data_IF_273692216145
#
_entry.id   IF_273692216145
#
_cell.length_a   1.000
_cell.length_b   1.000
_cell.length_c   1.000
_cell.angle_alpha   90.00
_cell.angle_beta   90.00
_cell.angle_gamma   90.00
#
_symmetry.space_group_name_H-M   'P 1'
#
loop_
_entity.id
_entity.type
_entity.pdbx_description
1 polymer ?
#
# COMPACT_ATOMS: atom_id res chain seq x y z
N UNK A 1 -11.85 -14.91 -21.26
CA UNK A 1 -11.64 -16.12 -20.06
C UNK A 1 -10.58 -15.71 -19.03
N UNK A 2 -11.00 -15.62 -17.63
CA UNK A 2 -9.86 -14.91 -16.79
C UNK A 2 -9.25 -16.45 -16.36
N UNK A 3 -7.73 -16.49 -16.77
CA UNK A 3 -7.01 -17.89 -16.61
C UNK A 3 -6.66 -17.87 -14.91
N UNK A 4 -7.17 -19.61 -14.76
CA UNK A 4 -6.35 -19.39 -13.17
C UNK A 4 -5.02 -20.29 -13.43
N UNK A 5 -4.33 -19.64 -11.90
CA UNK A 5 -2.66 -20.07 -12.59
C UNK A 5 -2.74 -20.66 -11.30
N UNK A 6 -1.84 -21.97 -11.61
CA UNK A 6 -0.92 -22.97 -11.06
C UNK A 6 -0.08 -22.10 -9.94
N UNK A 7 0.42 -22.33 -9.09
CA UNK A 7 1.45 -21.55 -7.61
C UNK A 7 3.03 -21.18 -8.67
N UNK A 8 3.54 -22.21 -9.57
CA UNK A 8 4.52 -22.01 -10.49
C UNK A 8 4.17 -20.67 -11.60
N UNK A 9 3.37 -20.64 -12.62
CA UNK A 9 2.92 -20.61 -13.51
C UNK A 9 2.79 -19.08 -13.32
N UNK A 10 3.49 -18.41 -14.57
CA UNK A 10 3.68 -16.98 -15.10
C UNK A 10 2.38 -16.31 -14.91
N UNK A 11 2.87 -14.95 -14.62
CA UNK A 11 1.75 -13.97 -14.22
C UNK A 11 1.49 -13.41 -16.14
N UNK A 12 -0.40 -13.47 -16.68
CA UNK A 12 0.01 -12.72 -17.58
C UNK A 12 0.26 -11.38 -18.12
N UNK A 13 0.00 -11.33 -19.01
CA UNK A 13 0.37 -9.34 -19.33
C UNK A 13 -0.54 -8.83 -18.82
N UNK A 14 -0.17 -7.62 -17.88
CA UNK A 14 -1.29 -6.63 -17.59
C UNK A 14 -2.14 -5.80 -18.55
N UNK A 15 -1.49 -6.05 -19.42
CA UNK A 15 -2.73 -5.64 -21.14
C UNK A 15 -3.65 -6.28 -21.54
N UNK A 16 -3.89 -7.80 -20.63
CA UNK A 16 -5.31 -8.60 -20.53
C UNK A 16 -5.71 -8.62 -19.57
N UNK A 17 -5.58 -7.75 -18.82
CA UNK A 17 -6.36 -7.65 -17.49
C UNK A 17 -8.23 -7.26 -17.87
N UNK A 18 -8.99 -7.60 -17.15
CA UNK A 18 -10.39 -7.37 -17.57
C UNK A 18 -11.14 -5.98 -17.03
N UNK A 19 -11.17 -5.08 -18.03
CA UNK A 19 -11.97 -3.90 -17.43
C UNK A 19 -13.12 -3.80 -16.77
N UNK A 20 -14.00 -4.70 -17.58
CA UNK A 20 -15.13 -5.01 -17.21
C UNK A 20 -15.71 -5.51 -15.29
N UNK A 21 -14.17 -6.02 -15.23
CA UNK A 21 -14.02 -6.91 -13.74
C UNK A 21 -13.07 -5.67 -12.90
N UNK A 22 -12.97 -4.71 -12.77
CA UNK A 22 -12.17 -4.08 -12.51
C UNK A 22 -10.67 -3.97 -12.57
N UNK A 23 -10.40 -4.40 -13.59
CA UNK A 23 -8.80 -5.25 -13.63
C UNK A 23 -8.46 -6.42 -13.64
N UNK A 24 -9.37 -7.15 -13.13
CA UNK A 24 -9.33 -8.47 -12.95
C UNK A 24 -8.03 -9.24 -13.64
N UNK A 25 -7.20 -9.74 -13.59
CA UNK A 25 -6.31 -10.43 -14.51
C UNK A 25 -5.98 -11.82 -14.12
N UNK A 26 -6.15 -12.64 -13.63
CA UNK A 26 -5.82 -13.70 -12.69
C UNK A 26 -6.94 -14.27 -11.62
N UNK A 27 -7.06 -15.66 -11.11
CA UNK A 27 -7.61 -16.31 -10.10
C UNK A 27 -6.16 -17.61 -9.81
N UNK A 28 -5.76 -18.09 -8.26
CA UNK A 28 -5.39 -18.51 -8.32
C UNK A 28 -3.63 -18.65 -7.87
N UNK A 29 -2.59 -19.14 -8.06
CA UNK A 29 -1.52 -19.29 -7.59
C UNK A 29 -1.50 -19.36 -6.07
N UNK A 30 -0.33 -18.63 -4.77
CA UNK A 30 -0.16 -18.60 -3.66
C UNK A 30 0.49 -16.64 -3.47
N UNK A 31 0.31 -16.85 -2.30
CA UNK A 31 0.82 -15.80 -1.25
C UNK A 31 2.07 -15.81 -0.83
N UNK A 32 2.77 -16.41 -1.11
CA UNK A 32 4.60 -16.45 -0.87
C UNK A 32 4.86 -15.47 -1.18
N UNK A 33 6.01 -14.65 -0.68
CA UNK A 33 6.67 -13.61 -0.48
C UNK A 33 6.90 -13.21 -2.41
N UNK A 34 8.07 -14.31 -2.68
CA UNK A 34 8.27 -14.28 -4.13
C UNK A 34 7.57 -14.10 -5.00
N UNK A 35 6.05 -14.41 -4.91
CA UNK A 35 5.29 -14.19 -5.69
C UNK A 35 4.25 -13.20 -5.39
N UNK A 36 4.66 -12.75 -4.48
CA UNK A 36 3.92 -11.45 -4.26
C UNK A 36 5.12 -10.37 -4.37
N UNK A 37 5.95 -9.98 -4.69
CA UNK A 37 7.19 -9.38 -5.04
C UNK A 37 7.37 -9.24 -6.40
N UNK A 38 6.87 -10.27 -7.31
CA UNK A 38 7.02 -10.49 -8.56
C UNK A 38 5.96 -10.10 -9.13
N UNK A 39 4.71 -10.14 -8.69
CA UNK A 39 3.50 -9.43 -8.98
C UNK A 39 3.43 -7.61 -9.04
N UNK A 40 4.19 -7.24 -7.62
CA UNK A 40 4.03 -5.66 -7.43
C UNK A 40 5.38 -5.70 -8.62
N UNK A 41 6.17 -5.56 -8.40
CA UNK A 41 6.98 -5.84 -9.77
C UNK A 41 6.61 -5.61 -11.16
N UNK A 42 5.81 -5.79 -11.60
CA UNK A 42 4.58 -5.84 -12.65
C UNK A 42 3.64 -5.46 -12.64
N UNK A 43 2.70 -4.49 -11.67
CA UNK A 43 1.89 -3.80 -11.45
C UNK A 43 0.52 -4.62 -11.05
N UNK A 44 0.62 -5.62 -10.49
CA UNK A 44 -0.16 -6.41 -10.34
C UNK A 44 -0.22 -6.47 -8.60
N UNK A 45 -1.52 -6.60 -8.02
CA UNK A 45 -1.46 -6.93 -6.42
C UNK A 45 -2.50 -7.92 -6.36
N UNK A 46 -2.83 -8.46 -5.16
CA UNK A 46 -3.84 -9.54 -4.50
C UNK A 46 -5.19 -8.32 -3.98
N UNK A 47 -6.35 -8.80 -4.47
CA UNK A 47 -7.51 -8.40 -3.44
C UNK A 47 -8.53 -9.23 -3.44
N UNK A 48 -8.64 -9.72 -2.11
CA UNK A 48 -9.37 -10.65 -1.74
C UNK A 48 -9.12 -12.20 -2.48
N UNK A 49 -10.25 -12.67 -2.58
CA UNK A 49 -9.99 -14.24 -2.93
C UNK A 49 -11.19 -15.09 -3.52
N UNK A 50 -11.61 -15.47 -3.83
CA UNK A 50 -12.66 -16.40 -3.99
C UNK A 50 -12.20 -18.14 -4.25
N UNK A 51 -13.31 -18.59 -3.25
CA UNK A 51 -13.08 -20.41 -2.57
C UNK A 51 -11.49 -20.40 -2.58
N UNK A 52 -11.16 -19.49 -1.95
CA UNK A 52 -10.01 -19.51 -0.97
C UNK A 52 -8.69 -19.19 -2.09
N UNK A 53 -8.78 -19.04 -3.42
CA UNK A 53 -7.64 -18.31 -3.98
C UNK A 53 -7.84 -17.22 -4.50
N UNK A 54 -6.59 -16.51 -4.56
CA UNK A 54 -6.39 -15.19 -4.61
C UNK A 54 -6.83 -14.31 -6.21
N UNK A 55 -7.49 -13.39 -5.81
CA UNK A 55 -7.84 -12.60 -7.06
C UNK A 55 -6.70 -11.62 -7.46
N UNK A 56 -5.80 -11.37 -8.61
CA UNK A 56 -4.71 -10.59 -9.04
C UNK A 56 -5.30 -9.77 -9.64
N UNK A 57 -5.55 -8.65 -9.84
CA UNK A 57 -5.60 -7.15 -10.12
C UNK A 57 -4.32 -6.38 -11.00
N UNK A 58 -4.82 -5.43 -11.93
CA UNK A 58 -3.90 -4.63 -12.95
C UNK A 58 -4.89 -3.81 -13.01
N UNK A 59 -5.31 -2.71 -12.32
CA UNK A 59 -6.44 -1.88 -12.92
C UNK A 59 -6.05 -0.93 -13.78
N UNK A 60 -7.19 -0.29 -14.89
CA UNK A 60 -6.78 0.71 -15.91
C UNK A 60 -8.26 1.85 -16.02
N UNK A 61 -7.67 3.30 -15.30
CA UNK A 61 -6.40 3.63 -14.69
C UNK A 61 -6.24 3.53 -13.70
N UNK A 62 -5.02 3.61 -13.16
CA UNK A 62 -4.21 3.76 -12.24
C UNK A 62 -4.33 4.37 -10.93
N UNK A 63 -4.60 4.65 -9.84
CA UNK A 63 -4.73 5.54 -8.51
C UNK A 63 -3.57 5.74 -8.60
N UNK A 64 -2.55 6.43 -8.03
CA UNK A 64 -0.85 7.31 -7.58
C UNK A 64 -1.04 8.56 -6.79
N UNK A 65 -0.27 8.56 -6.03
CA UNK A 65 0.17 9.93 -5.24
C UNK A 65 1.60 9.69 -5.89
N UNK A 66 2.01 10.52 -6.60
CA UNK A 66 4.12 11.36 -6.81
C UNK A 66 3.82 12.13 -4.93
N UNK A 67 4.85 11.57 -4.03
CA UNK A 67 5.14 12.55 -3.23
C UNK A 67 5.47 13.82 -3.22
N UNK A 68 5.74 14.27 -3.92
CA UNK A 68 5.90 16.18 -4.47
C UNK A 68 4.64 17.09 -4.57
N UNK A 69 3.61 16.09 -4.99
CA UNK A 69 2.17 16.30 -5.61
C UNK A 69 1.49 16.17 -4.30
N UNK A 70 2.30 16.03 -2.58
CA UNK A 70 1.11 15.74 -1.92
C UNK A 70 0.46 16.88 -1.22
N UNK A 71 -0.47 17.16 -0.96
CA UNK A 71 -1.94 17.96 -0.48
C UNK A 71 -1.90 17.95 0.99
N UNK A 72 -0.85 19.01 1.93
CA UNK A 72 -1.07 19.32 3.03
C UNK A 72 -1.98 20.13 3.22
N UNK A 73 -3.18 20.03 3.79
CA UNK A 73 -4.11 20.65 4.01
C UNK A 73 -4.40 21.27 5.20
N UNK A 74 -4.68 22.63 5.35
CA UNK A 74 -4.87 23.49 6.54
C UNK A 74 -5.26 22.83 7.80
N UNK A 75 -6.20 22.40 7.86
CA UNK A 75 -6.67 21.44 9.13
C UNK A 75 -5.86 20.40 9.40
N UNK A 76 -5.03 19.41 8.14
CA UNK A 76 -4.03 18.38 8.61
C UNK A 76 -2.64 19.00 9.51
N UNK A 77 -2.39 20.23 8.82
CA UNK A 77 -0.89 20.81 8.91
C UNK A 77 -1.11 21.30 10.33
N UNK A 78 -2.43 21.88 11.27
CA UNK A 78 -3.41 22.21 12.69
C UNK A 78 -3.07 20.76 13.22
N UNK A 79 -3.86 19.20 12.80
CA UNK A 79 -3.04 18.72 13.48
C UNK A 79 -2.04 17.62 13.53
N UNK A 80 -1.10 18.11 12.52
CA UNK A 80 0.41 17.90 12.68
C UNK A 80 0.96 18.30 13.68
N UNK A 81 0.65 19.72 13.97
CA UNK A 81 1.24 20.80 14.93
C UNK A 81 0.81 21.05 16.40
N UNK A 82 0.09 20.31 16.53
CA UNK A 82 -0.80 20.64 18.22
C UNK A 82 -1.75 19.29 18.61
N UNK A 83 -1.30 18.09 17.45
CA UNK A 83 -1.88 17.11 17.98
C UNK A 83 -1.04 16.18 19.10
N UNK A 84 -1.17 15.60 20.16
CA UNK A 84 -0.59 14.39 21.16
C UNK A 84 -0.11 13.39 20.16
N UNK A 85 0.12 12.99 19.29
CA UNK A 85 0.03 12.11 18.04
C UNK A 85 1.64 11.72 18.53
N UNK A 86 1.88 10.94 18.83
CA UNK A 86 3.44 10.08 18.47
C UNK A 86 3.47 9.14 17.39
N UNK A 87 4.41 9.45 16.18
CA UNK A 87 4.36 8.48 15.00
C UNK A 87 5.62 7.23 15.39
N UNK A 88 5.14 6.41 14.75
CA UNK A 88 6.40 5.18 14.55
C UNK A 88 6.38 4.34 13.39
N UNK A 89 7.66 3.77 13.24
CA UNK A 89 7.74 3.15 11.92
C UNK A 89 8.07 1.41 12.72
N UNK A 90 7.19 0.84 11.70
CA UNK A 90 7.68 -0.44 11.83
C UNK A 90 7.49 -1.03 13.63
N UNK A 91 7.14 -0.54 14.67
CA UNK A 91 6.87 -0.74 15.85
C UNK A 91 5.79 -1.85 16.26
N UNK A 92 4.86 -2.07 15.75
CA UNK A 92 3.88 -3.07 15.32
C UNK A 92 3.36 -3.26 14.29
N UNK A 93 3.60 -3.83 13.49
CA UNK A 93 3.43 -4.42 12.00
C UNK A 93 1.87 -5.20 11.98
N UNK A 94 2.26 -6.49 12.78
CA UNK A 94 1.07 -7.35 13.32
C UNK A 94 -0.31 -6.42 13.87
N UNK A 95 -0.26 -6.28 14.94
CA UNK A 95 -1.19 -5.25 15.28
C UNK A 95 -1.84 -3.86 14.07
N UNK A 96 -1.14 -3.65 13.49
CA UNK A 96 -1.48 -2.22 12.20
C UNK A 96 -1.93 -3.21 11.06
N UNK A 97 -1.23 -4.44 10.38
CA UNK A 97 -2.42 -5.01 9.28
C UNK A 97 -3.74 -6.02 10.35
N UNK A 98 -4.00 -6.28 11.50
CA UNK A 98 -4.63 -6.86 12.02
C UNK A 98 -6.09 -5.42 12.32
N UNK A 99 -5.72 -4.13 12.69
CA UNK A 99 -6.57 -2.96 12.76
C UNK A 99 -6.88 -2.79 11.50
N UNK A 100 -6.32 -2.91 10.17
CA UNK A 100 -7.25 -2.63 9.28
C UNK A 100 -7.80 -3.77 8.48
N UNK A 101 -7.68 -4.94 8.77
CA UNK A 101 -8.59 -6.23 8.78
C UNK A 101 -9.79 -5.95 9.71
N UNK A 102 -10.04 -5.30 10.69
CA UNK A 102 -10.81 -5.27 11.28
C UNK A 102 -12.04 -4.11 11.55
N UNK A 103 -11.16 -2.88 11.17
CA UNK A 103 -11.79 -1.84 10.72
C UNK A 103 -13.25 -1.48 9.77
N UNK A 104 -14.26 -1.29 10.40
CA UNK A 104 -15.62 -1.25 9.18
C UNK A 104 -15.31 -0.10 8.46
N UNK A 105 -15.67 -0.65 7.01
CA UNK A 105 -15.33 0.85 5.77
C UNK A 105 -16.98 0.79 5.32
N UNK A 106 -17.47 2.34 5.42
CA UNK A 106 -18.47 2.51 4.46
C UNK A 106 -19.03 1.79 3.12
N UNK A 107 -20.12 1.14 3.07
CA UNK A 107 -20.21 0.53 1.60
C UNK A 107 -19.19 -0.66 1.33
N UNK A 108 -18.64 -1.27 2.27
CA UNK A 108 -17.88 -2.67 2.07
C UNK A 108 -18.16 -3.60 3.32
N UNK A 109 -19.05 -4.75 2.85
CA UNK A 109 -19.14 -5.79 3.29
C UNK A 109 -18.25 -6.72 4.01
N UNK A 110 -17.42 -6.51 4.98
CA UNK A 110 -16.26 -7.38 5.47
C UNK A 110 -15.17 -6.79 4.92
N UNK A 111 -14.01 -7.52 4.97
CA UNK A 111 -12.39 -7.56 4.52
C UNK A 111 -11.81 -8.12 3.28
N UNK A 112 -11.35 -7.77 2.84
CA UNK A 112 -10.60 -8.09 1.77
C UNK A 112 -9.30 -8.96 2.38
N UNK A 113 -8.73 -8.56 3.39
CA UNK A 113 -7.60 -8.84 3.97
C UNK A 113 -7.49 -10.15 5.21
N UNK A 114 -7.74 -11.37 4.54
CA UNK A 114 -7.93 -12.76 4.68
C UNK A 114 -6.68 -13.33 5.68
N UNK A 115 -7.26 -14.35 6.86
CA UNK A 115 -5.84 -14.84 8.13
C UNK A 115 -4.62 -14.69 6.74
N UNK A 116 -4.93 -15.40 5.73
CA UNK A 116 -3.37 -15.68 4.74
C UNK A 116 -2.72 -14.59 4.29
N UNK A 117 -3.80 -13.59 3.91
CA UNK A 117 -3.19 -12.74 3.19
C UNK A 117 -2.14 -11.69 4.58
N UNK A 118 -2.89 -11.82 5.94
CA UNK A 118 -2.44 -11.20 6.89
C UNK A 118 -0.67 -11.94 7.31
N UNK A 119 -1.01 -13.18 7.21
CA UNK A 119 0.55 -13.94 7.76
C UNK A 119 1.49 -13.81 6.31
N UNK A 120 1.08 -13.37 5.15
CA UNK A 120 1.82 -13.33 4.19
C UNK A 120 2.61 -12.07 4.25
N UNK A 121 1.90 -10.62 4.29
CA UNK A 121 2.40 -9.11 4.23
C UNK A 121 3.21 -9.63 5.90
N UNK A 122 2.75 -10.12 7.34
CA UNK A 122 3.66 -10.29 8.54
C UNK A 122 5.15 -10.79 7.87
N UNK A 123 4.81 -11.51 7.35
CA UNK A 123 6.32 -12.56 6.75
C UNK A 123 7.02 -11.44 5.55
N UNK A 124 6.17 -11.14 4.37
CA UNK A 124 6.98 -9.91 4.19
C UNK A 124 7.89 -8.50 5.03
N UNK A 125 6.63 -8.25 6.18
CA UNK A 125 7.77 -7.31 6.87
C UNK A 125 9.08 -8.14 7.01
N UNK A 126 8.98 -8.85 8.06
CA UNK A 126 10.03 -9.78 8.74
C UNK A 126 11.38 -9.75 7.59
N UNK A 127 11.24 -10.03 6.55
CA UNK A 127 11.82 -10.23 5.19
C UNK A 127 12.50 -8.43 4.96
N UNK A 128 12.10 -7.55 5.18
CA UNK A 128 12.28 -6.09 5.53
C UNK A 128 11.31 -5.48 3.78
N UNK A 129 10.49 -6.12 2.89
CA UNK A 129 10.09 -5.79 2.44
C UNK A 129 8.38 -5.01 2.87
N UNK A 130 8.00 -4.78 3.96
CA UNK A 130 6.65 -4.61 3.97
C UNK A 130 6.96 -3.78 5.56
N UNK A 131 6.36 -2.54 5.17
CA UNK A 131 6.62 -1.50 6.73
C UNK A 131 5.19 -0.91 6.69
N UNK A 132 5.20 -0.44 7.83
CA UNK A 132 4.48 0.06 8.53
C UNK A 132 4.31 1.81 9.41
N UNK A 133 3.50 2.69 9.25
CA UNK A 133 3.69 3.90 10.08
C UNK A 133 2.17 3.83 10.45
N UNK A 134 2.58 4.16 12.14
CA UNK A 134 1.84 3.92 13.31
C UNK A 134 1.46 5.37 13.89
N UNK A 135 0.43 5.54 14.27
CA UNK A 135 -0.28 6.77 15.28
C UNK A 135 -0.70 6.23 16.30
N UNK A 136 0.56 6.82 17.47
CA UNK A 136 -0.20 6.65 18.55
C UNK A 136 -0.65 7.80 19.18
N UNK A 137 -1.37 7.70 20.75
CA UNK A 137 -1.87 8.67 21.76
C UNK A 137 -2.15 8.00 22.87
N UNK A 138 -1.17 8.75 23.66
CA UNK A 138 -1.36 7.64 25.13
C UNK A 138 -0.84 6.37 25.32
N UNK A 139 -0.05 5.94 24.68
CA UNK A 139 0.10 4.39 24.22
C UNK A 139 -0.47 3.52 23.58
N UNK A 140 -1.82 3.92 22.97
CA UNK A 140 -2.55 3.63 22.15
C UNK A 140 -2.51 3.35 20.61
N UNK A 141 -2.61 2.42 19.96
CA UNK A 141 -2.68 2.31 18.61
C UNK A 141 -3.87 3.12 18.27
N UNK A 142 -4.19 4.21 17.46
CA UNK A 142 -4.95 5.37 16.71
C UNK A 142 -5.51 5.35 15.37
N UNK A 143 -4.86 4.61 14.93
CA UNK A 143 -4.47 4.56 13.66
C UNK A 143 -2.75 4.22 12.60
N UNK A 144 -2.94 3.86 11.45
CA UNK A 144 -2.11 3.86 10.79
C UNK A 144 -2.17 3.56 9.42
N UNK A 145 -1.29 2.76 8.70
CA UNK A 145 -1.32 1.95 7.75
C UNK A 145 -0.12 0.81 7.36
N UNK A 146 0.00 0.08 6.06
CA UNK A 146 0.65 -0.58 6.04
C UNK A 146 0.96 -0.70 4.47
N UNK A 147 1.80 -1.06 4.20
CA UNK A 147 2.36 -1.37 2.50
C UNK A 147 3.79 -1.85 2.14
N UNK A 148 3.95 -1.74 1.13
CA UNK A 148 5.27 -2.95 0.52
C UNK A 148 6.16 -1.37 0.03
N UNK A 149 7.69 -1.27 0.54
CA UNK A 149 8.98 -0.86 -0.67
C UNK A 149 9.52 -1.43 -1.39
N UNK A 150 9.43 -1.07 -2.60
CA UNK A 150 10.52 -2.03 -3.45
C UNK A 150 11.35 -0.72 -4.22
N UNK A 151 12.82 -0.66 -4.28
CA UNK A 151 13.53 0.05 -5.15
C UNK A 151 12.95 1.60 -4.26
N UNK A 152 12.46 2.35 -4.79
CA UNK A 152 12.24 3.99 -4.98
C UNK A 152 10.55 3.95 -5.11
N UNK A 153 9.72 2.95 -4.98
CA UNK A 153 8.25 2.19 -5.36
C UNK A 153 7.92 2.37 -4.18
N UNK A 154 6.23 2.68 -3.61
CA UNK A 154 6.03 2.34 -2.03
C UNK A 154 4.39 2.21 -3.10
N UNK A 155 4.00 0.73 -2.21
CA UNK A 155 2.80 0.32 -2.42
C UNK A 155 1.73 0.27 -1.37
N UNK A 156 0.91 1.46 -0.78
CA UNK A 156 0.12 1.42 0.19
C UNK A 156 -1.17 0.76 -0.21
N UNK A 157 -0.80 -0.79 0.85
CA UNK A 157 -1.80 -1.69 0.69
C UNK A 157 -3.49 -0.96 1.60
N UNK A 158 -3.32 -0.66 2.88
CA UNK A 158 -4.30 -0.34 3.51
C UNK A 158 -3.97 0.54 4.86
N UNK A 159 -5.17 1.47 5.00
CA UNK A 159 -4.95 2.56 6.32
C UNK A 159 -6.16 1.90 7.00
N UNK A 160 -6.31 2.74 8.35
CA UNK A 160 -7.17 2.59 9.58
C UNK A 160 -7.15 4.19 10.48
N UNK A 161 -8.28 4.61 11.22
CA UNK A 161 -8.56 5.37 12.00
C UNK A 161 -9.74 5.20 13.11
N UNK A 162 -9.12 4.58 14.28
CA UNK A 162 -10.01 4.40 15.59
C UNK A 162 -9.67 6.19 16.28
N UNK A 163 -9.31 7.06 15.72
CA UNK A 163 -9.67 8.62 15.90
C UNK A 163 -9.59 9.40 14.62
N UNK A 164 -9.79 10.66 15.46
CA UNK A 164 -10.00 11.37 14.12
C UNK A 164 -8.34 11.65 13.57
N UNK A 165 -8.71 11.67 12.26
CA UNK A 165 -7.24 12.20 11.83
C UNK A 165 -6.03 11.20 11.36
N UNK A 166 -6.44 10.38 12.09
CA UNK A 166 -4.97 9.57 12.86
C UNK A 166 -4.12 8.71 11.56
N UNK A 167 -5.06 8.31 10.77
CA UNK A 167 -4.79 7.63 9.36
C UNK A 167 -4.33 8.29 8.50
N UNK A 168 -4.80 9.94 8.64
CA UNK A 168 -3.97 11.21 7.80
C UNK A 168 -2.44 11.13 8.31
N UNK A 169 -2.38 11.53 9.62
CA UNK A 169 -0.98 11.60 10.44
C UNK A 169 -0.33 10.73 9.68
N UNK A 170 -0.15 9.22 10.00
CA UNK A 170 0.21 8.67 9.60
C UNK A 170 0.96 8.56 8.08
N UNK A 171 -0.24 9.00 6.97
CA UNK A 171 0.05 8.92 5.85
C UNK A 171 0.83 10.36 5.63
N UNK A 172 0.74 11.46 6.26
CA UNK A 172 1.69 12.77 5.77
C UNK A 172 3.13 12.35 6.36
N UNK A 173 3.21 11.17 7.57
CA UNK A 173 4.57 11.09 7.90
C UNK A 173 5.43 10.02 7.06
N UNK A 174 4.31 9.23 6.75
CA UNK A 174 4.38 8.48 5.09
C UNK A 174 5.43 9.51 4.00
N UNK A 175 4.30 9.96 3.94
CA UNK A 175 5.15 11.11 2.38
C UNK A 175 6.44 12.09 2.63
N UNK A 176 7.01 12.21 4.24
CA UNK A 176 7.87 12.85 4.49
C UNK A 176 8.74 11.86 4.29
N UNK A 177 8.57 10.80 5.01
CA UNK A 177 9.59 9.33 4.57
C UNK A 177 10.18 9.16 3.53
N UNK A 178 8.78 9.03 2.40
CA UNK A 178 9.03 8.52 1.20
C UNK A 178 10.17 9.77 0.22
N UNK A 179 9.73 11.38 0.25
CA UNK A 179 10.55 12.73 0.29
C UNK A 179 12.05 12.07 0.78
N UNK A 180 12.45 11.99 1.47
CA UNK A 180 13.55 11.98 2.25
C UNK A 180 14.34 10.90 1.25
N UNK A 181 13.62 9.42 1.52
CA UNK A 181 13.93 8.33 0.72
C UNK A 181 14.31 8.83 -1.04
N UNK A 182 13.93 9.02 -1.45
CA UNK A 182 14.27 9.56 -3.09
C UNK A 182 12.81 8.53 -3.38
N UNK A 183 11.45 8.44 -2.63
CA UNK A 183 10.95 7.52 -3.64
C UNK A 183 10.15 8.37 -4.65
N UNK A 184 9.37 7.70 -5.71
CA UNK A 184 8.98 8.69 -7.04
C UNK A 184 7.68 8.59 -7.17
N UNK A 185 6.57 7.23 -6.40
CA UNK A 185 5.37 7.18 -6.24
C UNK A 185 4.89 6.12 -5.36
N UNK A 186 4.01 6.40 -5.30
CA UNK A 186 2.91 5.77 -4.19
C UNK A 186 1.62 5.21 -5.34
N UNK A 187 1.73 3.84 -5.00
CA UNK A 187 0.84 3.14 -5.73
C UNK A 187 -0.50 3.00 -4.67
N UNK A 188 -1.46 3.78 -5.04
CA UNK A 188 -2.91 3.74 -4.47
C UNK A 188 -3.98 2.75 -5.04
N UNK A 189 -3.37 1.86 -5.97
CA UNK A 189 -4.78 0.53 -6.35
C UNK A 189 -5.47 1.67 -7.30
N UNK A 190 -6.55 1.42 -6.50
CA UNK A 190 -8.22 2.20 -6.90
C UNK A 190 -8.42 3.62 -6.68
N UNK A 191 -8.75 4.30 -7.49
CA UNK A 191 -9.81 5.88 -7.21
C UNK A 191 -10.14 5.50 -5.48
N UNK A 192 -10.32 6.51 -4.64
CA UNK A 192 -11.06 6.88 -3.71
C UNK A 192 -10.83 8.28 -3.34
N UNK A 193 -12.25 8.86 -3.26
CA UNK A 193 -12.29 10.76 -2.68
C UNK A 193 -11.63 10.94 -1.77
N UNK A 194 -10.98 9.98 -0.86
CA UNK A 194 -10.21 10.34 0.40
C UNK A 194 -8.70 10.52 0.20
N UNK A 195 -7.62 9.42 -1.15
CA UNK A 195 -6.58 9.95 -1.32
C UNK A 195 -6.66 10.65 -2.27
N UNK A 196 -7.97 11.14 -3.50
CA UNK A 196 -7.80 12.47 -4.20
C UNK A 196 -7.81 13.70 -3.10
N UNK A 197 -8.31 13.61 -2.24
CA UNK A 197 -8.36 15.06 -1.55
C UNK A 197 -6.86 15.34 -1.03
N UNK A 198 -5.73 14.14 -0.75
CA UNK A 198 -4.61 14.37 -0.68
C UNK A 198 -3.50 14.45 -1.36
N UNK A 199 -4.20 14.17 -3.01
CA UNK A 199 -3.40 15.05 -4.29
C UNK A 199 -2.98 13.87 -4.96
N UNK A 200 -3.61 12.35 -4.87
CA UNK A 200 -3.12 11.29 -5.75
C UNK A 200 -4.30 11.38 -6.77
N UNK A 201 -4.06 10.90 -7.91
CA UNK A 201 -4.75 11.38 -9.47
C UNK A 201 -4.35 9.83 -9.96
N UNK A 202 -5.74 9.61 -11.07
CA UNK A 202 -5.58 8.34 -12.07
C UNK A 202 -4.36 8.79 -13.05
N UNK A 203 -3.82 7.55 -13.15
CA UNK A 203 -2.90 7.60 -14.28
C UNK A 203 -3.23 6.43 -15.30
N UNK A 204 -2.77 6.74 -16.81
CA UNK A 204 -3.50 5.16 -17.66
C UNK A 204 -1.82 4.13 -16.91
N UNK A 205 -2.62 3.15 -17.36
CA UNK A 205 -1.96 1.61 -16.81
C UNK A 205 -0.17 1.75 -17.26
N UNK A 206 -0.52 2.04 -18.47
CA UNK A 206 0.47 1.98 -19.38
C UNK A 206 1.67 2.85 -18.74
N UNK A 207 1.51 3.86 -18.52
CA UNK A 207 2.07 4.69 -17.99
C UNK A 207 2.49 4.71 -16.67
N UNK A 208 1.67 3.97 -15.88
CA UNK A 208 2.20 3.54 -14.29
C UNK A 208 3.41 2.35 -14.71
N UNK A 209 3.08 1.52 -15.12
CA UNK A 209 4.16 -0.17 -15.89
C UNK A 209 5.36 0.64 -16.19
N UNK A 210 5.53 1.80 -17.12
CA UNK A 210 6.75 2.71 -17.35
C UNK A 210 7.50 2.81 -16.57
N UNK A 211 6.94 3.97 -15.33
CA UNK A 211 7.38 4.69 -14.32
C UNK A 211 8.06 3.30 -13.03
N UNK A 212 7.27 2.51 -13.08
CA UNK A 212 7.56 1.46 -12.31
C UNK A 212 8.79 0.67 -12.65
N UNK A 213 8.77 0.28 -13.73
CA UNK A 213 10.12 -0.27 -14.27
C UNK A 213 11.35 0.48 -14.11
N UNK A 214 10.86 1.80 -14.15
CA UNK A 214 12.71 2.86 -13.53
C UNK A 214 12.45 2.90 -12.33
N UNK A 215 11.58 3.10 -11.50
CA UNK A 215 11.26 3.25 -9.97
C UNK A 215 11.93 1.90 -9.34
N UNK A 216 11.76 0.57 -9.65
CA UNK A 216 11.91 -0.40 -9.32
C UNK A 216 13.40 -0.91 -9.37
N UNK A 217 13.93 -0.76 -10.66
CA UNK A 217 14.96 -1.10 -11.26
C UNK A 217 15.40 -2.72 -11.63
N UNK A 218 16.62 -3.06 -11.43
CA UNK A 218 17.14 -4.50 -11.71
C UNK A 218 16.12 -5.36 -10.38
N UNK A 219 15.86 -4.97 -9.52
CA UNK A 219 15.15 -5.49 -8.62
C UNK A 219 15.22 -5.79 -6.97
N UNK A 220 16.87 -5.65 -6.53
CA UNK A 220 17.10 -6.25 -5.37
C UNK A 220 17.24 -5.81 -4.25
N UNK A 221 17.52 -3.84 -4.59
CA UNK A 221 17.79 -3.33 -3.63
C UNK A 221 16.21 -3.15 -2.65
N UNK A 222 16.68 -3.24 -1.73
CA UNK A 222 15.39 -3.07 -0.20
C UNK A 222 15.60 -1.49 -0.08
N UNK A 223 15.09 -0.91 0.29
CA UNK A 223 14.69 0.33 0.73
C UNK A 223 15.32 0.50 2.15
N UNK A 224 16.05 1.48 2.09
CA UNK A 224 16.21 1.77 3.98
C UNK A 224 15.18 2.55 4.33
N UNK A 225 14.90 1.40 5.53
CA UNK A 225 13.65 2.25 6.16
C UNK A 225 13.50 2.32 8.40
N UNK A 226 13.05 3.38 8.42
CA UNK A 226 13.20 4.43 7.67
C UNK A 226 14.37 5.15 6.84
N UNK A 227 13.72 6.07 5.86
CA UNK A 227 15.27 6.65 5.55
C UNK A 227 16.27 7.08 6.38
N UNK A 228 17.83 7.16 6.50
CA UNK A 228 18.40 7.85 6.96
C UNK A 228 18.29 9.59 7.46
N UNK A 229 18.82 9.59 8.59
CA UNK A 229 18.11 10.87 9.41
C UNK A 229 16.77 11.48 8.86
N UNK A 230 15.93 10.73 8.90
CA UNK A 230 14.71 10.99 9.34
C UNK A 230 13.97 10.77 10.36
N UNK A 231 13.15 12.08 10.55
CA UNK A 231 12.84 12.72 11.86
C UNK A 231 11.22 12.63 11.92
N UNK A 232 10.52 12.41 12.90
CA UNK A 232 8.95 12.18 12.86
C UNK A 232 8.01 13.45 13.15
N UNK A 233 9.36 14.33 13.72
CA UNK A 233 8.85 15.95 13.95
C UNK A 233 8.27 16.62 13.03
N UNK A 234 7.32 17.35 13.61
CA UNK A 234 6.92 18.42 12.22
C UNK A 234 6.94 19.88 13.17
#
# INVERSE_FOLDING_TARGET
MIPYLAPLDPFPPVASAHAEFGGLLAIGATLGPDRLLDAYRRGIFPWGTVDGFPLWYSPDPRMVLFPDEFRLTRSLRRTLRTGHHEVRFDTDFPAVIAACSATPRPGQDGTWITPEMMDAYIRLHELGWAHSVETWVEGELVGGLYGLAIGRMFYGESMFAHRRDASKVAFAHLVRQLLAGGFGMVDCQMHTAHLASLGAREIPRAEFVDRLAALTGSGEARSTWPAPGFSAEW
#
